data_IF_658293875097
#
_entry.id   IF_658293875097
#
_cell.length_a   1.000
_cell.length_b   1.000
_cell.length_c   1.000
_cell.angle_alpha   90.00
_cell.angle_beta   90.00
_cell.angle_gamma   90.00
#
_symmetry.space_group_name_H-M   'P 1'
#
loop_
_entity.id
_entity.type
_entity.pdbx_description
1 polymer ?
#
# COMPACT_ATOMS: atom_id res chain seq x y z
N UNK A 1 -121.73 -81.20 172.71
CA UNK A 1 -121.18 -82.61 173.35
C UNK A 1 -121.53 -82.78 174.92
N UNK A 2 -121.42 -84.53 175.08
CA UNK A 2 -121.38 -84.69 176.54
C UNK A 2 -120.25 -85.06 176.90
N UNK A 3 -120.24 -85.99 178.39
CA UNK A 3 -119.83 -87.26 178.89
C UNK A 3 -118.57 -86.65 180.44
N UNK A 4 -118.16 -87.95 180.97
CA UNK A 4 -117.37 -88.13 182.27
C UNK A 4 -116.67 -88.75 182.59
N UNK A 5 -115.83 -88.95 184.00
CA UNK A 5 -116.39 -90.21 184.30
C UNK A 5 -115.31 -90.01 185.73
N UNK A 6 -115.21 -91.20 186.49
CA UNK A 6 -114.84 -91.67 188.22
C UNK A 6 -115.32 -90.74 189.46
N UNK A 7 -115.54 -91.02 190.50
CA UNK A 7 -116.85 -91.68 191.13
C UNK A 7 -117.20 -90.40 191.95
N UNK A 8 -116.47 -89.41 192.29
CA UNK A 8 -116.99 -88.12 193.24
C UNK A 8 -117.45 -89.08 194.44
N UNK A 9 -118.52 -89.27 195.13
CA UNK A 9 -119.01 -89.24 196.62
C UNK A 9 -118.48 -88.37 197.47
N UNK A 10 -117.59 -89.18 198.72
CA UNK A 10 -117.30 -88.40 200.23
C UNK A 10 -116.06 -88.15 200.48
N UNK A 11 -115.02 -88.05 199.51
CA UNK A 11 -113.58 -88.13 200.37
C UNK A 11 -113.09 -87.30 200.24
N UNK A 12 -113.55 -86.04 200.00
CA UNK A 12 -112.46 -84.00 200.50
C UNK A 12 -112.99 -84.06 201.54
N UNK A 13 -113.29 -84.36 202.94
CA UNK A 13 -114.22 -83.66 203.84
C UNK A 13 -112.90 -83.11 204.94
N UNK A 14 -112.31 -83.85 205.43
CA UNK A 14 -111.35 -84.00 206.37
C UNK A 14 -110.29 -82.92 206.16
N UNK A 15 -110.17 -82.61 204.85
CA UNK A 15 -108.78 -81.81 204.16
C UNK A 15 -109.70 -80.61 204.51
N UNK A 16 -110.32 -79.77 204.69
CA UNK A 16 -110.69 -78.39 204.83
C UNK A 16 -110.31 -77.78 206.44
N UNK A 17 -110.85 -78.64 207.34
CA UNK A 17 -110.71 -78.01 208.48
C UNK A 17 -108.91 -77.12 208.77
N UNK A 18 -108.50 -78.17 208.64
CA UNK A 18 -106.92 -77.73 209.10
C UNK A 18 -106.49 -76.18 208.38
N UNK A 19 -106.61 -76.50 207.01
CA UNK A 19 -106.41 -75.77 205.90
C UNK A 19 -106.84 -74.19 206.30
N UNK A 20 -108.26 -73.74 206.30
CA UNK A 20 -109.10 -72.89 206.71
C UNK A 20 -108.58 -71.81 207.71
N UNK A 21 -107.99 -72.72 209.21
CA UNK A 21 -107.51 -72.08 210.08
C UNK A 21 -106.22 -71.63 209.52
N UNK A 22 -104.96 -71.55 208.91
CA UNK A 22 -104.33 -70.92 208.56
C UNK A 22 -104.40 -70.29 207.44
N UNK A 23 -105.19 -70.33 207.19
CA UNK A 23 -104.89 -68.94 205.53
C UNK A 23 -105.59 -67.35 206.50
N UNK A 24 -106.73 -68.05 207.53
CA UNK A 24 -107.24 -66.79 207.95
C UNK A 24 -106.08 -66.48 208.75
N UNK A 25 -105.49 -66.70 209.57
CA UNK A 25 -103.88 -66.18 210.03
C UNK A 25 -102.70 -65.41 209.36
N UNK A 26 -102.72 -65.75 207.99
CA UNK A 26 -101.63 -65.22 207.31
C UNK A 26 -102.74 -64.08 206.56
N UNK A 27 -103.84 -63.87 206.35
CA UNK A 27 -104.76 -62.76 205.93
C UNK A 27 -105.03 -61.65 207.12
N UNK A 28 -104.66 -61.52 208.19
CA UNK A 28 -104.08 -60.74 209.30
C UNK A 28 -102.94 -60.46 209.20
N UNK A 29 -101.92 -60.91 209.43
CA UNK A 29 -100.66 -60.80 208.98
C UNK A 29 -100.23 -59.74 207.89
N UNK A 30 -101.15 -60.00 206.71
CA UNK A 30 -100.92 -59.73 205.38
C UNK A 30 -101.63 -57.95 205.38
N UNK A 31 -102.62 -58.10 206.45
CA UNK A 31 -103.43 -56.24 206.19
C UNK A 31 -102.30 -55.46 207.08
N UNK A 32 -102.09 -56.30 208.13
CA UNK A 32 -101.32 -55.23 208.86
C UNK A 32 -100.47 -54.68 208.56
N UNK A 33 -99.42 -55.32 207.11
CA UNK A 33 -97.90 -54.85 206.62
C UNK A 33 -98.12 -53.73 205.58
N UNK A 34 -99.48 -54.14 205.05
CA UNK A 34 -100.08 -53.28 204.02
C UNK A 34 -100.05 -51.91 204.72
N UNK A 35 -100.69 -51.82 205.86
CA UNK A 35 -101.10 -49.93 206.46
C UNK A 35 -99.83 -49.87 206.85
N UNK A 36 -98.89 -50.53 207.01
CA UNK A 36 -97.48 -50.12 207.35
C UNK A 36 -96.83 -49.70 206.73
N UNK A 37 -96.71 -50.40 204.87
CA UNK A 37 -95.99 -49.57 203.86
C UNK A 37 -96.68 -48.39 203.22
N UNK A 38 -98.06 -48.13 203.29
CA UNK A 38 -98.90 -47.09 202.81
C UNK A 38 -98.72 -46.11 203.67
N UNK A 39 -98.55 -45.96 205.33
CA UNK A 39 -98.15 -44.81 206.01
C UNK A 39 -96.60 -44.54 205.58
N UNK A 40 -95.54 -45.42 205.56
CA UNK A 40 -94.07 -45.27 205.27
C UNK A 40 -94.06 -44.32 204.16
N UNK A 41 -94.69 -45.06 203.18
CA UNK A 41 -94.36 -44.12 201.87
C UNK A 41 -95.52 -42.61 201.68
N UNK A 42 -96.12 -42.32 202.32
CA UNK A 42 -96.60 -41.09 202.27
C UNK A 42 -95.68 -40.01 203.20
N UNK A 43 -95.00 -40.34 204.30
CA UNK A 43 -94.02 -39.57 204.89
C UNK A 43 -93.24 -39.29 203.71
N UNK A 44 -92.84 -40.32 203.08
CA UNK A 44 -91.17 -39.95 202.07
C UNK A 44 -91.38 -38.99 201.46
N UNK A 45 -92.55 -39.49 200.90
CA UNK A 45 -92.95 -38.40 199.54
C UNK A 45 -93.30 -36.98 199.51
N UNK A 46 -93.69 -36.58 201.06
CA UNK A 46 -93.60 -35.14 202.04
C UNK A 46 -92.82 -34.88 202.26
N UNK A 47 -91.50 -35.50 203.10
CA UNK A 47 -90.13 -34.29 203.20
C UNK A 47 -90.01 -34.45 201.76
N UNK A 48 -89.61 -35.23 201.03
CA UNK A 48 -88.97 -34.49 199.75
C UNK A 48 -89.51 -33.54 198.87
N UNK A 49 -90.89 -33.50 198.81
CA UNK A 49 -91.78 -32.09 198.26
C UNK A 49 -90.98 -31.31 199.18
N UNK A 50 -91.54 -30.83 200.27
CA UNK A 50 -91.08 -30.05 201.23
C UNK A 50 -89.82 -29.13 201.20
N UNK A 51 -88.47 -30.21 200.89
CA UNK A 51 -87.23 -29.75 200.78
C UNK A 51 -86.78 -29.25 199.48
N UNK A 52 -87.60 -29.79 198.63
CA UNK A 52 -87.68 -28.81 197.13
C UNK A 52 -88.53 -27.59 196.64
N UNK A 53 -89.75 -27.36 197.35
CA UNK A 53 -90.31 -26.20 197.49
C UNK A 53 -89.41 -25.20 198.65
N UNK A 54 -88.35 -25.95 199.43
CA UNK A 54 -87.60 -24.79 199.86
C UNK A 54 -86.27 -24.01 199.15
N UNK A 55 -85.73 -25.11 198.46
CA UNK A 55 -85.09 -25.04 197.08
C UNK A 55 -85.61 -23.45 196.28
N UNK A 56 -86.67 -23.83 195.67
CA UNK A 56 -87.39 -23.24 194.64
C UNK A 56 -87.59 -22.05 195.53
N UNK A 57 -87.95 -21.88 196.71
CA UNK A 57 -88.70 -20.36 196.89
C UNK A 57 -86.85 -19.61 197.63
N UNK A 58 -86.20 -20.61 197.65
CA UNK A 58 -84.99 -19.47 198.12
C UNK A 58 -84.46 -18.33 197.12
N UNK A 59 -84.06 -17.04 198.07
CA UNK A 59 -83.93 -15.58 196.77
C UNK A 59 -82.70 -15.95 195.73
N UNK A 60 -81.57 -17.40 196.55
CA UNK A 60 -80.68 -17.11 195.44
C UNK A 60 -81.09 -17.95 194.36
N UNK A 61 -81.93 -18.41 193.95
CA UNK A 61 -82.49 -19.24 193.17
C UNK A 61 -82.77 -18.04 191.91
N UNK A 62 -83.78 -17.20 192.20
CA UNK A 62 -84.41 -16.32 191.55
C UNK A 62 -82.70 -15.11 190.97
N UNK A 63 -81.92 -15.08 192.02
CA UNK A 63 -81.18 -14.45 191.14
C UNK A 63 -79.75 -15.06 190.32
N UNK A 64 -79.65 -16.11 190.48
CA UNK A 64 -79.10 -16.70 189.40
C UNK A 64 -80.05 -16.73 187.92
N UNK A 65 -81.40 -17.31 187.92
CA UNK A 65 -82.16 -16.95 186.64
C UNK A 65 -81.97 -15.64 186.16
N UNK A 66 -81.98 -14.61 187.10
CA UNK A 66 -81.95 -13.15 186.52
C UNK A 66 -80.56 -12.69 185.49
N UNK A 67 -79.48 -13.23 186.23
CA UNK A 67 -78.44 -12.94 185.73
C UNK A 67 -78.17 -14.24 184.11
N UNK A 68 -78.44 -14.76 184.30
CA UNK A 68 -78.62 -15.86 183.01
C UNK A 68 -79.21 -14.85 182.21
N UNK A 69 -80.83 -14.58 182.17
CA UNK A 69 -81.59 -13.89 181.60
C UNK A 69 -80.85 -12.71 180.87
N UNK A 70 -80.18 -12.08 181.76
CA UNK A 70 -79.75 -11.04 181.31
C UNK A 70 -78.63 -10.92 180.52
N UNK A 71 -77.53 -12.15 180.55
CA UNK A 71 -76.58 -12.59 179.28
C UNK A 71 -76.99 -13.07 178.20
N UNK A 72 -78.68 -13.78 178.05
CA UNK A 72 -78.87 -14.08 176.71
C UNK A 72 -79.04 -12.83 176.30
N UNK A 73 -80.13 -12.05 176.95
CA UNK A 73 -80.79 -10.71 176.34
C UNK A 73 -79.53 -10.43 175.37
N UNK A 74 -78.25 -9.79 176.24
CA UNK A 74 -76.91 -9.39 175.30
C UNK A 74 -76.41 -9.86 174.07
N UNK A 75 -77.12 -10.99 173.90
CA UNK A 75 -76.77 -11.97 172.60
C UNK A 75 -77.52 -12.40 171.87
N UNK A 76 -79.09 -11.75 172.14
CA UNK A 76 -80.05 -11.93 171.04
C UNK A 76 -80.09 -10.15 170.26
N UNK A 77 -79.45 -9.38 171.22
CA UNK A 77 -79.49 -7.80 170.16
C UNK A 77 -78.09 -7.97 169.33
N UNK A 78 -77.48 -8.56 169.69
CA UNK A 78 -75.91 -8.67 168.65
C UNK A 78 -76.36 -9.78 167.95
N UNK A 79 -77.26 -10.56 168.03
CA UNK A 79 -78.01 -11.41 166.85
C UNK A 79 -78.75 -10.34 165.91
N UNK A 80 -79.39 -9.67 166.18
CA UNK A 80 -80.58 -8.97 166.00
C UNK A 80 -79.64 -7.65 165.16
N UNK A 81 -78.47 -7.45 166.13
CA UNK A 81 -77.69 -6.66 165.14
C UNK A 81 -76.84 -6.91 163.81
N UNK A 82 -76.83 -8.55 163.40
CA UNK A 82 -76.20 -8.98 162.85
C UNK A 82 -77.27 -9.78 161.66
N UNK A 83 -78.25 -9.37 161.93
CA UNK A 83 -79.37 -10.30 161.03
C UNK A 83 -79.59 -8.82 160.55
N UNK A 84 -80.22 -7.75 160.98
CA UNK A 84 -80.34 -6.63 160.59
C UNK A 84 -79.02 -5.57 159.42
N UNK A 85 -77.81 -6.82 159.59
CA UNK A 85 -77.00 -6.03 158.66
C UNK A 85 -76.82 -7.23 157.08
N UNK A 86 -77.16 -8.24 157.56
CA UNK A 86 -77.48 -9.37 156.46
C UNK A 86 -78.49 -9.27 155.87
N UNK A 87 -79.75 -8.06 156.26
CA UNK A 87 -81.14 -8.24 155.77
C UNK A 87 -80.61 -6.67 154.83
N UNK A 88 -80.22 -5.83 155.24
CA UNK A 88 -79.44 -4.68 154.03
C UNK A 88 -78.55 -5.10 153.05
N UNK A 89 -77.91 -6.01 153.59
CA UNK A 89 -77.20 -6.65 152.56
C UNK A 89 -78.21 -7.51 151.32
N UNK A 90 -78.95 -8.54 151.84
CA UNK A 90 -80.38 -9.02 150.76
C UNK A 90 -80.68 -8.39 150.19
N UNK A 91 -81.00 -6.69 150.77
CA UNK A 91 -81.72 -6.02 150.17
C UNK A 91 -81.26 -4.96 148.81
N UNK A 92 -79.54 -4.80 149.16
CA UNK A 92 -78.54 -4.53 148.21
C UNK A 92 -78.22 -5.34 146.86
N UNK A 93 -78.46 -6.81 147.37
CA UNK A 93 -78.76 -7.91 145.96
C UNK A 93 -79.71 -8.08 145.74
N UNK A 94 -81.38 -7.75 146.21
CA UNK A 94 -81.99 -8.01 145.46
C UNK A 94 -82.18 -6.55 144.69
N UNK A 95 -81.82 -5.42 144.89
CA UNK A 95 -81.80 -3.84 144.27
C UNK A 95 -80.79 -4.25 143.10
N UNK A 96 -79.64 -5.02 142.86
CA UNK A 96 -78.90 -5.23 142.26
C UNK A 96 -79.32 -5.89 140.89
N UNK A 97 -80.15 -7.29 141.39
CA UNK A 97 -80.89 -8.09 140.75
C UNK A 97 -82.51 -7.30 140.06
N UNK A 98 -82.95 -6.37 140.53
CA UNK A 98 -83.93 -5.95 140.05
C UNK A 98 -83.79 -4.87 138.54
N UNK A 99 -82.46 -4.37 139.21
CA UNK A 99 -81.61 -3.70 137.92
C UNK A 99 -81.30 -4.34 136.69
N UNK A 100 -80.61 -5.44 137.13
CA UNK A 100 -80.41 -6.14 136.20
C UNK A 100 -80.88 -6.99 135.09
N UNK A 101 -82.46 -7.06 136.08
CA UNK A 101 -83.60 -7.50 135.55
C UNK A 101 -84.54 -6.40 134.47
N UNK A 102 -84.48 -5.47 134.49
CA UNK A 102 -84.92 -3.98 134.13
C UNK A 102 -83.96 -4.00 132.49
N UNK A 103 -82.80 -4.60 132.91
CA UNK A 103 -81.94 -3.53 131.70
C UNK A 103 -82.02 -4.99 130.45
N UNK A 104 -82.55 -6.61 131.33
CA UNK A 104 -82.25 -7.08 130.02
C UNK A 104 -84.03 -6.94 129.95
N UNK A 105 -84.98 -6.61 129.80
CA UNK A 105 -86.22 -6.92 129.61
C UNK A 105 -86.17 -5.49 128.34
N UNK A 106 -85.43 -4.10 129.00
CA UNK A 106 -85.18 -3.18 127.92
C UNK A 106 -84.52 -3.74 127.09
N UNK A 107 -83.68 -4.53 126.71
CA UNK A 107 -82.49 -5.04 125.36
C UNK A 107 -83.51 -5.99 124.76
N UNK A 108 -83.99 -6.83 125.52
CA UNK A 108 -85.56 -7.20 124.47
C UNK A 108 -86.86 -6.48 123.95
N UNK A 109 -86.97 -5.07 124.44
CA UNK A 109 -87.56 -4.76 123.70
C UNK A 109 -87.17 -3.88 122.62
N UNK A 110 -86.08 -3.47 122.74
CA UNK A 110 -85.31 -2.88 121.46
C UNK A 110 -84.72 -3.73 120.91
N UNK A 111 -84.99 -5.00 121.03
CA UNK A 111 -84.37 -6.19 119.83
C UNK A 111 -85.96 -6.42 119.13
N UNK A 112 -87.05 -6.58 119.96
CA UNK A 112 -88.29 -6.78 119.24
C UNK A 112 -88.42 -5.73 118.35
N UNK A 113 -87.83 -4.63 118.76
CA UNK A 113 -88.52 -2.97 118.02
C UNK A 113 -87.24 -3.10 116.78
N UNK A 114 -86.58 -3.90 116.95
CA UNK A 114 -84.84 -3.76 115.82
C UNK A 114 -85.86 -4.68 114.85
N UNK A 115 -86.50 -5.98 115.23
CA UNK A 115 -86.60 -7.08 114.54
C UNK A 115 -88.03 -6.23 113.37
N UNK A 116 -89.27 -5.76 114.47
CA UNK A 116 -90.01 -5.11 113.40
C UNK A 116 -89.98 -4.26 112.85
N UNK A 117 -89.22 -3.47 112.62
CA UNK A 117 -87.90 -2.51 111.91
C UNK A 117 -87.67 -3.33 110.19
N UNK A 118 -86.62 -4.21 110.32
CA UNK A 118 -86.20 -5.34 109.87
C UNK A 118 -87.25 -5.98 108.73
N UNK A 119 -88.42 -6.79 109.72
CA UNK A 119 -89.83 -7.08 109.11
C UNK A 119 -90.58 -5.83 107.88
N UNK A 120 -90.10 -5.09 108.52
CA UNK A 120 -91.16 -4.06 107.81
C UNK A 120 -90.52 -3.49 106.97
N UNK A 121 -89.12 -3.14 106.78
CA UNK A 121 -88.36 -2.99 105.63
C UNK A 121 -88.06 -3.98 104.60
N UNK A 122 -88.14 -5.43 105.36
CA UNK A 122 -88.25 -6.73 104.20
C UNK A 122 -89.29 -6.36 103.32
N UNK A 123 -90.88 -6.27 104.27
CA UNK A 123 -91.80 -6.20 103.32
C UNK A 123 -91.85 -4.65 102.40
N UNK A 124 -91.34 -3.91 102.53
CA UNK A 124 -91.20 -2.86 101.61
C UNK A 124 -90.28 -3.12 100.50
N UNK A 125 -89.15 -3.38 100.71
CA UNK A 125 -88.14 -3.85 99.31
C UNK A 125 -89.01 -5.11 98.88
N UNK A 126 -89.42 -6.01 99.27
CA UNK A 126 -90.50 -6.66 98.65
C UNK A 126 -91.52 -6.25 97.61
N UNK A 127 -91.95 -5.44 98.25
CA UNK A 127 -93.44 -4.84 97.38
C UNK A 127 -92.79 -3.82 96.44
N UNK A 128 -91.87 -2.91 96.65
CA UNK A 128 -90.71 -2.12 95.37
C UNK A 128 -89.85 -3.19 94.57
N UNK A 129 -89.77 -4.32 94.72
CA UNK A 129 -89.41 -5.24 93.66
C UNK A 129 -90.63 -5.59 93.07
N UNK A 130 -91.40 -6.34 93.90
CA UNK A 130 -92.91 -6.44 92.75
C UNK A 130 -93.74 -5.76 92.22
N UNK A 131 -93.21 -4.24 92.78
CA UNK A 131 -93.29 -2.78 91.32
C UNK A 131 -92.56 -3.32 90.43
N UNK A 132 -91.07 -3.09 90.61
CA UNK A 132 -90.20 -3.03 89.46
C UNK A 132 -90.06 -4.51 88.37
N UNK A 133 -90.95 -5.80 88.89
CA UNK A 133 -91.26 -6.24 88.46
C UNK A 133 -92.57 -6.39 87.50
N UNK A 134 -93.82 -5.81 87.59
CA UNK A 134 -94.63 -4.93 87.04
C UNK A 134 -94.74 -3.76 85.91
N UNK A 135 -93.78 -3.08 86.25
CA UNK A 135 -93.56 -1.84 85.37
C UNK A 135 -92.27 -2.75 84.36
N UNK A 136 -91.38 -3.50 84.46
CA UNK A 136 -90.66 -4.40 83.06
C UNK A 136 -91.85 -5.56 83.09
N UNK A 137 -92.47 -5.93 83.10
CA UNK A 137 -93.56 -6.89 82.42
C UNK A 137 -94.09 -6.19 81.67
N UNK A 138 -95.13 -4.84 82.14
CA UNK A 138 -96.17 -3.88 81.17
C UNK A 138 -94.88 -3.27 79.95
N UNK A 139 -93.35 -3.47 80.38
CA UNK A 139 -92.48 -2.87 79.24
C UNK A 139 -92.63 -3.36 78.16
N UNK A 140 -92.16 -4.95 78.65
CA UNK A 140 -92.15 -6.50 77.40
C UNK A 140 -93.23 -6.98 76.96
N UNK A 141 -94.22 -6.44 77.80
CA UNK A 141 -95.71 -6.54 77.13
C UNK A 141 -95.99 -5.92 75.82
N UNK A 142 -95.57 -4.19 76.19
CA UNK A 142 -95.82 -3.57 75.47
C UNK A 142 -94.95 -3.14 73.98
N UNK A 143 -93.73 -3.91 73.76
CA UNK A 143 -92.67 -4.17 72.83
C UNK A 143 -93.12 -5.70 72.43
N UNK A 144 -93.59 -6.32 72.72
CA UNK A 144 -93.94 -7.65 72.20
C UNK A 144 -94.95 -7.11 71.16
N UNK A 145 -96.10 -6.42 71.81
CA UNK A 145 -97.53 -5.79 71.01
C UNK A 145 -96.60 -5.16 70.10
N UNK A 146 -96.20 -4.18 70.20
CA UNK A 146 -95.53 -3.04 69.15
C UNK A 146 -95.09 -4.26 68.11
N UNK A 147 -94.34 -5.03 68.19
CA UNK A 147 -93.14 -5.94 67.50
C UNK A 147 -94.73 -7.14 66.60
N UNK A 148 -95.72 -7.09 67.20
CA UNK A 148 -96.45 -8.15 67.02
C UNK A 148 -98.01 -7.78 66.35
N UNK A 149 -97.99 -6.08 65.99
CA UNK A 149 -99.44 -5.76 65.91
C UNK A 149 -98.90 -5.76 64.10
N UNK A 150 -99.76 -6.45 63.00
CA UNK A 150 -99.32 -5.95 62.07
C UNK A 150 -99.03 -4.53 60.95
N UNK A 151 -100.37 -3.99 61.80
CA UNK A 151 -99.98 -2.31 61.29
C UNK A 151 -98.90 -1.89 61.42
N UNK A 152 -98.47 -1.96 62.08
CA UNK A 152 -96.87 -0.94 62.55
C UNK A 152 -95.43 -1.99 61.92
N UNK A 153 -95.93 -3.37 61.55
CA UNK A 153 -94.91 -4.01 60.65
C UNK A 153 -95.52 -3.34 58.92
N UNK A 154 -96.22 -3.24 58.77
CA UNK A 154 -96.75 -2.97 57.67
C UNK A 154 -96.38 -1.65 57.45
N UNK A 155 -96.36 -0.34 58.13
CA UNK A 155 -96.07 0.61 58.39
C UNK A 155 -94.20 0.68 57.97
N UNK A 156 -93.71 -0.13 59.10
CA UNK A 156 -92.06 0.21 59.37
C UNK A 156 -91.54 -0.45 57.82
N UNK A 157 -92.46 -1.35 56.82
CA UNK A 157 -91.90 -1.95 55.75
C UNK A 157 -92.53 -1.00 55.00
N UNK A 158 -93.37 -0.34 54.79
CA UNK A 158 -93.60 1.05 53.74
C UNK A 158 -92.93 1.83 53.47
N UNK A 159 -91.78 2.20 55.07
CA UNK A 159 -91.09 3.17 55.19
C UNK A 159 -89.85 2.82 54.71
N UNK A 160 -89.39 1.66 55.00
CA UNK A 160 -88.19 1.04 54.90
C UNK A 160 -88.17 0.99 53.33
N UNK A 161 -89.40 0.63 52.48
CA UNK A 161 -89.73 0.65 50.76
C UNK A 161 -89.63 2.14 50.13
N UNK A 162 -90.16 2.65 50.32
CA UNK A 162 -89.72 4.23 50.42
C UNK A 162 -88.29 4.92 50.63
N UNK A 163 -87.54 4.16 51.48
CA UNK A 163 -86.10 4.45 51.52
C UNK A 163 -85.38 4.08 50.70
N UNK A 164 -85.45 3.16 50.69
CA UNK A 164 -84.75 2.15 49.28
C UNK A 164 -85.07 2.56 48.17
N UNK A 165 -86.69 3.04 47.94
CA UNK A 165 -86.54 3.55 46.23
C UNK A 165 -85.87 4.73 45.86
N UNK A 166 -85.78 5.48 47.10
CA UNK A 166 -85.58 6.91 47.30
C UNK A 166 -83.66 6.65 47.30
N UNK A 167 -82.77 5.59 47.27
CA UNK A 167 -81.94 5.66 47.50
C UNK A 167 -81.39 5.17 46.37
N UNK A 168 -82.08 3.92 45.69
CA UNK A 168 -82.51 3.95 43.85
C UNK A 168 -82.29 5.07 43.22
N UNK A 169 -83.31 6.05 43.16
CA UNK A 169 -83.62 7.31 43.18
C UNK A 169 -82.41 7.85 42.79
N UNK A 170 -81.73 8.46 44.08
CA UNK A 170 -80.50 8.94 43.88
C UNK A 170 -78.75 8.28 43.48
N UNK A 171 -79.40 6.72 43.32
CA UNK A 171 -77.77 6.20 42.79
C UNK A 171 -77.80 5.96 41.40
N UNK A 172 -79.15 6.72 40.81
CA UNK A 172 -79.72 6.50 39.56
C UNK A 172 -79.39 7.93 38.69
N UNK A 173 -79.43 8.84 39.56
CA UNK A 173 -78.83 10.26 39.40
C UNK A 173 -77.37 10.76 39.34
N UNK A 174 -76.97 9.86 40.34
CA UNK A 174 -75.20 10.05 40.51
C UNK A 174 -74.96 8.82 39.10
N UNK A 175 -75.24 8.33 38.70
CA UNK A 175 -74.70 7.10 37.80
C UNK A 175 -75.45 8.03 36.42
N UNK A 176 -76.02 8.83 36.35
CA UNK A 176 -76.42 9.32 34.98
C UNK A 176 -75.20 10.78 35.13
N UNK A 177 -74.69 11.33 36.14
CA UNK A 177 -73.78 11.96 36.27
C UNK A 177 -72.34 11.78 36.17
N UNK A 178 -72.12 10.17 36.40
CA UNK A 178 -71.15 9.85 36.11
C UNK A 178 -70.93 9.54 34.39
N UNK A 179 -71.68 9.03 33.76
CA UNK A 179 -71.94 8.72 32.63
C UNK A 179 -71.63 10.20 31.86
N UNK A 180 -72.17 11.50 32.34
CA UNK A 180 -71.93 12.82 32.05
C UNK A 180 -71.06 13.39 31.54
N UNK A 181 -69.81 12.73 32.84
CA UNK A 181 -68.75 13.11 33.36
C UNK A 181 -67.78 12.21 32.39
N UNK A 182 -68.15 11.18 32.19
CA UNK A 182 -66.92 10.03 31.32
C UNK A 182 -67.41 10.51 29.68
N UNK A 183 -68.61 10.68 29.40
CA UNK A 183 -68.68 11.24 28.09
C UNK A 183 -68.19 12.28 27.99
N UNK A 184 -67.84 13.38 28.78
CA UNK A 184 -66.75 15.37 28.25
C UNK A 184 -65.77 14.66 28.59
N UNK A 185 -64.92 13.52 29.66
CA UNK A 185 -63.45 13.48 29.25
C UNK A 185 -63.58 12.55 28.02
N UNK A 186 -63.86 11.49 27.48
CA UNK A 186 -63.80 11.14 26.35
C UNK A 186 -63.85 11.66 25.03
N UNK A 187 -64.53 13.14 25.55
CA UNK A 187 -64.63 13.93 24.04
C UNK A 187 -63.65 14.94 24.10
N UNK A 188 -63.03 14.70 25.50
CA UNK A 188 -61.34 15.77 25.27
C UNK A 188 -60.22 14.61 25.23
N UNK A 189 -59.71 13.08 25.56
CA UNK A 189 -59.14 12.58 24.75
C UNK A 189 -59.37 12.11 23.21
N UNK A 190 -60.50 12.17 22.77
CA UNK A 190 -60.83 12.18 21.39
C UNK A 190 -60.06 13.97 20.72
N UNK A 191 -60.27 14.76 21.08
CA UNK A 191 -59.63 15.92 21.28
C UNK A 191 -57.77 16.03 21.06
N UNK A 192 -57.85 15.35 21.72
CA UNK A 192 -56.10 15.15 21.91
C UNK A 192 -55.83 14.17 21.38
N UNK A 193 -56.35 13.23 21.08
CA UNK A 193 -55.52 12.11 19.88
C UNK A 193 -55.83 12.83 18.91
N UNK A 194 -57.24 13.87 17.73
CA UNK A 194 -56.92 14.04 17.03
C UNK A 194 -55.47 14.80 16.75
N UNK A 195 -55.59 16.13 17.91
CA UNK A 195 -54.79 17.22 17.79
C UNK A 195 -53.15 16.20 17.47
N UNK A 196 -53.01 15.13 18.87
CA UNK A 196 -51.66 14.54 18.55
C UNK A 196 -51.47 13.96 16.51
N UNK A 197 -52.54 13.67 16.59
CA UNK A 197 -52.20 13.02 14.99
C UNK A 197 -51.71 13.72 14.06
N UNK A 198 -52.60 15.14 13.96
CA UNK A 198 -52.16 16.54 13.31
C UNK A 198 -50.78 16.24 13.44
N UNK A 199 -50.38 17.01 14.68
CA UNK A 199 -48.90 16.99 14.65
C UNK A 199 -47.80 16.36 14.34
N UNK A 200 -48.43 15.08 14.24
CA UNK A 200 -47.71 13.74 13.88
C UNK A 200 -47.51 13.48 12.20
N UNK A 201 -48.73 13.66 11.41
CA UNK A 201 -48.57 13.89 10.43
C UNK A 201 -48.19 15.41 9.70
N UNK A 202 -47.93 16.58 10.82
CA UNK A 202 -47.53 17.88 10.14
C UNK A 202 -45.68 17.62 10.10
N UNK A 203 -45.35 16.58 11.32
CA UNK A 203 -43.81 16.06 11.83
C UNK A 203 -43.51 15.40 10.53
N UNK A 204 -44.40 14.68 10.30
CA UNK A 204 -43.95 13.80 9.18
C UNK A 204 -43.85 14.32 8.09
N UNK A 205 -44.33 15.76 7.27
CA UNK A 205 -44.46 16.18 6.23
C UNK A 205 -43.29 17.52 6.51
N UNK A 206 -43.10 17.72 7.41
CA UNK A 206 -42.05 18.94 7.49
C UNK A 206 -39.94 17.93 7.31
N UNK A 207 -40.37 16.71 7.88
CA UNK A 207 -39.23 15.70 7.85
C UNK A 207 -39.20 15.42 6.44
N UNK A 208 -40.54 15.26 5.32
CA UNK A 208 -40.59 15.10 4.34
C UNK A 208 -40.12 15.90 3.05
N UNK A 209 -40.40 17.51 3.85
CA UNK A 209 -40.27 18.47 3.31
C UNK A 209 -38.34 18.69 3.35
N UNK A 210 -38.10 18.14 4.92
CA UNK A 210 -36.38 18.40 4.72
C UNK A 210 -35.63 17.41 3.99
N UNK A 211 -35.55 16.28 3.48
CA UNK A 211 -35.29 15.39 2.87
C UNK A 211 -35.76 15.41 1.53
N UNK A 212 -36.59 16.85 1.35
CA UNK A 212 -36.73 16.98 -0.28
C UNK A 212 -35.65 18.15 -0.22
N UNK A 213 -35.39 18.78 0.63
CA UNK A 213 -34.21 20.17 0.51
C UNK A 213 -33.02 19.71 0.71
N UNK A 214 -32.88 18.63 1.40
CA UNK A 214 -31.26 17.60 1.36
C UNK A 214 -30.92 17.42 -0.24
N UNK A 215 -31.91 16.26 -0.65
CA UNK A 215 -32.08 15.80 -2.00
C UNK A 215 -31.94 16.50 -2.94
N UNK A 216 -32.15 18.03 -2.72
CA UNK A 216 -31.76 19.36 -3.90
C UNK A 216 -30.34 19.82 -3.91
N UNK A 217 -30.22 19.73 -2.61
CA UNK A 217 -28.88 20.20 -2.13
C UNK A 217 -27.76 19.35 -2.18
N UNK A 218 -27.72 17.89 -2.55
CA UNK A 218 -27.16 17.20 -2.89
C UNK A 218 -26.76 16.99 -4.67
N UNK A 219 -28.40 17.27 -4.98
CA UNK A 219 -28.57 17.45 -6.38
C UNK A 219 -27.67 18.52 -6.73
N UNK A 220 -28.13 19.47 -6.26
CA UNK A 220 -27.27 20.87 -6.84
C UNK A 220 -25.88 20.52 -6.93
N UNK A 221 -25.33 19.52 -5.56
CA UNK A 221 -23.82 19.56 -5.58
C UNK A 221 -22.90 18.32 -6.36
N UNK A 222 -24.33 17.46 -6.94
CA UNK A 222 -23.95 16.71 -7.93
C UNK A 222 -23.85 17.35 -9.15
N UNK A 223 -24.48 17.99 -9.99
CA UNK A 223 -24.55 18.55 -10.79
C UNK A 223 -23.19 20.21 -10.65
N UNK A 224 -22.71 20.47 -10.02
CA UNK A 224 -21.60 21.18 -9.67
C UNK A 224 -20.30 20.57 -9.78
N UNK A 225 -20.60 18.96 -9.28
CA UNK A 225 -19.32 18.02 -9.56
C UNK A 225 -19.63 17.37 -10.94
N UNK A 226 -20.40 17.18 -11.57
CA UNK A 226 -20.65 17.50 -13.00
C UNK A 226 -20.24 18.01 -14.35
N UNK A 227 -20.18 19.52 -13.72
CA UNK A 227 -19.54 20.33 -13.98
C UNK A 227 -17.98 20.71 -14.01
N UNK A 228 -18.01 20.48 -12.90
CA UNK A 228 -16.28 20.48 -12.40
C UNK A 228 -15.84 19.20 -13.47
N UNK A 229 -16.17 18.29 -13.33
CA UNK A 229 -15.84 17.14 -14.38
C UNK A 229 -16.03 17.48 -16.10
N UNK A 230 -17.09 17.94 -16.33
CA UNK A 230 -16.80 18.38 -18.09
C UNK A 230 -15.69 19.59 -18.40
N UNK A 231 -15.51 20.87 -16.92
CA UNK A 231 -14.47 21.37 -17.30
C UNK A 231 -13.17 20.46 -17.63
N UNK A 232 -12.65 19.76 -16.66
CA UNK A 232 -11.76 18.85 -16.09
C UNK A 232 -11.24 17.70 -17.68
N UNK A 233 -12.91 17.73 -18.06
CA UNK A 233 -12.56 16.93 -19.42
C UNK A 233 -12.13 17.67 -20.40
N UNK A 234 -12.99 18.78 -20.48
CA UNK A 234 -12.58 20.14 -21.60
C UNK A 234 -10.87 20.53 -21.70
N UNK A 235 -10.05 20.45 -20.95
CA UNK A 235 -9.18 20.98 -20.18
C UNK A 235 -8.42 19.63 -20.74
N UNK A 236 -8.88 18.05 -20.20
CA UNK A 236 -8.12 17.04 -20.80
C UNK A 236 -7.62 16.85 -22.29
N UNK A 237 -9.13 17.61 -23.42
CA UNK A 237 -9.14 17.07 -24.32
C UNK A 237 -8.15 18.23 -25.10
N UNK A 238 -7.79 19.65 -24.58
CA UNK A 238 -6.78 20.89 -24.80
C UNK A 238 -5.51 20.30 -24.50
N UNK A 239 -5.42 19.45 -23.69
CA UNK A 239 -4.27 18.92 -22.76
C UNK A 239 -3.75 17.90 -24.17
N UNK A 240 -4.60 17.57 -24.53
CA UNK A 240 -4.45 15.99 -25.31
C UNK A 240 -3.97 16.94 -27.21
N UNK A 241 -4.48 17.77 -27.62
CA UNK A 241 -4.18 18.53 -28.27
C UNK A 241 -2.95 19.18 -28.94
N UNK A 242 -2.82 19.76 -27.66
CA UNK A 242 -1.04 20.31 -26.96
C UNK A 242 -0.16 19.07 -26.95
N UNK A 243 -0.51 18.01 -26.29
CA UNK A 243 0.29 16.75 -27.04
C UNK A 243 0.30 16.39 -28.35
N UNK A 244 -0.61 16.13 -28.81
CA UNK A 244 -0.39 15.60 -30.49
C UNK A 244 0.10 16.88 -31.27
N UNK A 245 0.09 18.11 -30.84
CA UNK A 245 0.79 19.22 -31.85
C UNK A 245 2.44 19.06 -31.28
N UNK A 246 2.37 18.37 -30.04
CA UNK A 246 4.11 18.64 -29.91
C UNK A 246 4.68 17.33 -30.96
N UNK A 247 3.70 16.27 -30.57
CA UNK A 247 4.58 15.18 -31.00
C UNK A 247 4.49 15.14 -32.89
N UNK A 248 3.73 16.21 -33.46
CA UNK A 248 3.82 16.98 -34.93
C UNK A 248 5.35 17.49 -35.06
N UNK A 249 5.30 18.58 -33.89
CA UNK A 249 6.98 19.14 -33.67
C UNK A 249 7.87 18.34 -33.44
N UNK A 250 7.81 17.42 -33.10
CA UNK A 250 8.96 16.63 -32.59
C UNK A 250 9.50 15.78 -34.14
N UNK A 251 8.11 15.05 -34.87
CA UNK A 251 8.30 14.25 -36.20
C UNK A 251 8.50 15.44 -37.09
N UNK A 252 8.43 16.71 -36.95
CA UNK A 252 8.73 17.99 -38.30
C UNK A 252 10.37 18.15 -37.54
N UNK A 253 10.75 17.83 -36.41
CA UNK A 253 12.43 18.27 -36.43
C UNK A 253 13.11 16.90 -36.40
N UNK A 254 12.53 15.74 -36.61
CA UNK A 254 12.86 14.77 -36.51
C UNK A 254 13.60 14.34 -38.06
N UNK A 255 12.11 14.68 -38.71
CA UNK A 255 12.35 14.45 -40.16
C UNK A 255 13.61 15.87 -41.02
N UNK A 256 13.80 17.12 -40.19
CA UNK A 256 14.58 17.79 -40.48
C UNK A 256 15.98 17.76 -40.41
N UNK A 257 15.91 16.67 -39.35
CA UNK A 257 17.71 16.37 -38.75
C UNK A 257 18.04 14.55 -39.70
N UNK A 258 17.14 14.38 -40.06
CA UNK A 258 17.49 13.30 -41.02
C UNK A 258 17.32 13.69 -42.29
N UNK A 259 17.00 14.32 -43.01
CA UNK A 259 17.40 15.17 -44.13
C UNK A 259 19.07 16.25 -43.98
N UNK A 260 19.15 16.94 -42.45
CA UNK A 260 20.48 17.00 -42.16
C UNK A 260 21.84 16.09 -42.42
N UNK A 261 20.86 14.78 -41.52
CA UNK A 261 21.71 13.68 -41.37
C UNK A 261 22.36 13.11 -43.25
N UNK A 262 21.39 12.94 -43.95
CA UNK A 262 21.10 12.62 -45.59
C UNK A 262 22.13 13.56 -46.19
N UNK A 263 21.81 15.05 -46.18
CA UNK A 263 23.32 15.62 -46.59
C UNK A 263 24.49 16.18 -46.10
N UNK A 264 24.74 15.80 -45.00
CA UNK A 264 25.64 15.35 -44.29
C UNK A 264 26.41 14.31 -44.88
N UNK A 265 25.60 13.11 -45.01
CA UNK A 265 26.27 11.93 -45.68
C UNK A 265 26.47 11.94 -47.13
N UNK A 266 25.66 12.65 -48.18
CA UNK A 266 25.79 12.97 -49.55
C UNK A 266 26.92 13.80 -49.68
N UNK A 267 27.45 14.84 -48.70
CA UNK A 267 28.73 15.88 -48.30
C UNK A 267 29.90 15.35 -48.15
N UNK A 268 30.13 14.20 -47.79
CA UNK A 268 30.97 13.26 -47.05
C UNK A 268 31.26 12.59 -48.48
N UNK A 269 30.14 11.79 -48.71
CA UNK A 269 30.47 11.15 -50.27
C UNK A 269 31.20 11.67 -51.06
N UNK A 270 30.75 12.81 -51.52
CA UNK A 270 30.88 14.01 -52.71
C UNK A 270 32.73 14.36 -51.58
N UNK A 271 33.33 14.69 -50.82
CA UNK A 271 34.19 15.06 -50.29
C UNK A 271 34.92 13.28 -50.88
N UNK A 272 34.86 12.30 -50.03
CA UNK A 272 35.50 11.46 -50.73
C UNK A 272 35.57 10.88 -52.14
N UNK A 273 34.69 11.23 -52.76
CA UNK A 273 34.72 11.42 -54.31
C UNK A 273 35.79 12.37 -54.68
N UNK A 274 36.26 13.35 -54.09
CA UNK A 274 37.05 14.39 -54.77
C UNK A 274 38.42 13.97 -54.49
N UNK A 275 38.62 13.07 -53.04
CA UNK A 275 40.08 13.03 -52.42
C UNK A 275 40.12 11.45 -53.45
N UNK A 276 39.20 11.00 -53.56
CA UNK A 276 39.81 10.08 -55.17
C UNK A 276 39.90 10.37 -56.58
N UNK A 277 39.20 11.13 -56.57
CA UNK A 277 39.37 12.06 -57.85
C UNK A 277 40.86 12.84 -58.21
N UNK A 278 41.25 13.31 -56.77
CA UNK A 278 42.91 13.89 -56.68
C UNK A 278 43.76 13.23 -56.54
N UNK A 279 43.76 11.94 -55.79
CA UNK A 279 44.48 10.48 -55.76
C UNK A 279 45.24 10.02 -56.93
N UNK A 280 43.39 9.77 -57.80
CA UNK A 280 43.42 8.91 -59.18
C UNK A 280 44.58 10.04 -60.35
N UNK A 281 44.17 11.22 -60.33
CA UNK A 281 44.48 11.99 -60.70
C UNK A 281 45.80 13.01 -60.87
N UNK A 282 46.66 12.58 -59.75
CA UNK A 282 48.26 12.69 -59.38
C UNK A 282 49.05 11.34 -59.63
N UNK A 283 48.36 10.21 -59.72
CA UNK A 283 48.86 8.66 -59.93
C UNK A 283 48.83 9.06 -61.62
N UNK A 284 48.06 9.37 -62.16
CA UNK A 284 48.21 9.71 -64.02
C UNK A 284 48.72 10.72 -64.43
N UNK A 285 48.89 11.71 -63.34
CA UNK A 285 49.96 12.93 -63.55
C UNK A 285 51.45 12.60 -63.48
N UNK A 286 51.60 11.60 -62.40
CA UNK A 286 52.83 11.06 -62.55
C UNK A 286 53.22 10.34 -62.77
N UNK A 287 52.24 8.90 -64.22
CA UNK A 287 52.64 8.26 -65.11
C UNK A 287 52.99 9.48 -66.17
N UNK A 288 51.94 10.12 -66.63
CA UNK A 288 52.15 11.30 -68.11
C UNK A 288 53.74 12.11 -67.61
N UNK A 289 54.10 12.00 -66.18
CA UNK A 289 55.26 12.58 -65.84
C UNK A 289 56.82 11.75 -66.63
N UNK A 290 56.45 10.58 -65.98
CA UNK A 290 57.57 9.28 -66.57
C UNK A 290 57.00 9.36 -67.79
N UNK A 291 56.22 8.88 -69.22
CA UNK A 291 56.28 8.93 -70.07
C UNK A 291 56.44 10.18 -71.14
N UNK A 292 56.69 11.20 -70.67
CA UNK A 292 57.69 12.51 -70.90
C UNK A 292 59.01 12.12 -71.11
N UNK A 293 59.10 11.84 -69.94
CA UNK A 293 60.48 11.65 -69.46
C UNK A 293 61.68 11.02 -70.57
N UNK A 294 60.73 9.82 -70.37
CA UNK A 294 60.92 8.80 -71.11
C UNK A 294 60.74 9.26 -73.12
N UNK A 295 59.84 9.75 -73.26
CA UNK A 295 59.69 10.25 -74.42
C UNK A 295 60.53 11.28 -74.88
N UNK A 296 61.31 12.45 -73.65
CA UNK A 296 62.03 12.93 -73.49
C UNK A 296 63.71 12.66 -73.96
N UNK A 297 63.63 11.91 -72.87
CA UNK A 297 64.87 10.43 -73.30
C UNK A 297 65.36 10.20 -74.65
N UNK A 298 64.02 9.14 -75.20
CA UNK A 298 64.29 8.64 -76.42
C UNK A 298 64.46 9.67 -77.55
N UNK A 299 63.95 11.43 -77.35
CA UNK A 299 63.85 12.25 -78.14
C UNK A 299 65.57 12.46 -78.02
N UNK A 300 66.28 12.78 -77.23
CA UNK A 300 67.61 12.66 -76.92
C UNK A 300 68.64 12.26 -77.39
N UNK A 301 68.09 10.54 -77.60
CA UNK A 301 68.93 9.14 -77.54
C UNK A 301 68.72 9.85 -79.78
N UNK A 302 67.63 9.70 -80.42
CA UNK A 302 67.44 10.06 -81.73
C UNK A 302 67.82 11.34 -82.09
N UNK A 303 68.11 12.54 -81.26
CA UNK A 303 68.75 13.26 -81.59
C UNK A 303 70.46 13.41 -81.39
N UNK A 304 70.98 12.64 -80.60
CA UNK A 304 72.20 12.03 -80.51
C UNK A 304 72.72 10.97 -81.97
N UNK A 305 71.66 10.11 -82.37
CA UNK A 305 71.90 9.22 -83.36
C UNK A 305 71.92 10.34 -84.22
N UNK A 306 71.35 11.33 -84.85
CA UNK A 306 71.08 12.38 -86.32
C UNK A 306 72.72 13.09 -85.73
N UNK A 307 73.11 13.64 -85.00
CA UNK A 307 74.46 14.27 -84.76
C UNK A 307 75.51 13.40 -85.15
N UNK A 308 75.31 12.05 -85.04
CA UNK A 308 76.41 10.89 -84.92
C UNK A 308 76.26 10.63 -86.97
N UNK A 309 74.93 10.52 -87.32
CA UNK A 309 74.55 10.64 -88.74
C UNK A 309 75.45 11.87 -89.56
N UNK A 310 75.34 12.91 -88.83
CA UNK A 310 75.91 14.41 -89.26
C UNK A 310 77.18 14.18 -89.33
N UNK A 311 77.71 13.88 -88.12
CA UNK A 311 79.40 13.38 -88.02
C UNK A 311 79.41 12.62 -89.32
N UNK A 312 79.06 11.55 -89.26
CA UNK A 312 79.44 10.39 -90.26
C UNK A 312 79.47 10.89 -91.94
N UNK A 313 78.45 11.50 -92.33
CA UNK A 313 77.88 11.83 -93.06
C UNK A 313 79.03 13.59 -93.05
N UNK A 314 79.43 14.00 -92.57
CA UNK A 314 80.86 15.33 -92.40
C UNK A 314 81.79 14.68 -92.97
N UNK A 315 82.22 13.35 -92.44
CA UNK A 315 83.28 12.30 -92.79
C UNK A 315 83.16 11.85 -93.87
N UNK A 316 82.24 11.35 -94.53
CA UNK A 316 81.98 11.32 -95.92
C UNK A 316 81.86 11.98 -96.64
N UNK A 317 81.73 13.59 -96.68
CA UNK A 317 81.80 14.20 -97.70
C UNK A 317 83.11 14.69 -97.30
N UNK A 318 83.79 15.04 -96.57
CA UNK A 318 85.45 15.27 -96.41
C UNK A 318 86.05 14.08 -97.19
N UNK A 319 85.63 13.37 -96.74
CA UNK A 319 86.69 12.16 -97.73
C UNK A 319 86.18 11.84 -99.34
N UNK A 320 85.02 12.35 -99.81
CA UNK A 320 84.44 12.60 -101.21
C UNK A 320 85.47 13.82 -101.48
N UNK A 321 85.17 15.09 -100.87
CA UNK A 321 86.04 16.04 -101.43
C UNK A 321 87.89 16.17 -101.56
N UNK A 322 88.11 15.07 -100.62
CA UNK A 322 89.70 14.73 -100.69
C UNK A 322 89.65 13.56 -101.68
N UNK A 323 89.06 12.44 -102.22
CA UNK A 323 88.94 11.86 -103.90
C UNK A 323 89.32 12.71 -104.82
N UNK A 324 88.08 14.06 -104.40
CA UNK A 324 87.96 14.85 -106.04
C UNK A 324 89.60 15.26 -105.77
N UNK A 325 89.97 15.83 -105.02
CA UNK A 325 90.80 17.18 -104.72
C UNK A 325 92.00 16.04 -105.50
N UNK A 326 92.44 14.66 -105.32
CA UNK A 326 93.33 13.72 -105.07
C UNK A 326 93.46 13.28 -107.05
N UNK A 327 91.58 13.17 -107.05
CA UNK A 327 91.55 13.38 -108.64
C UNK A 327 91.98 14.17 -109.35
N UNK A 328 91.43 15.65 -109.00
CA UNK A 328 91.51 17.07 -109.42
C UNK A 328 93.43 17.29 -109.76
N UNK A 329 93.70 17.05 -108.75
CA UNK A 329 95.75 16.45 -108.74
C UNK A 329 96.20 15.51 -110.15
N UNK A 330 95.76 14.37 -109.80
CA UNK A 330 95.56 13.40 -110.55
C UNK A 330 95.74 14.20 -112.28
N UNK A 331 94.46 14.45 -112.22
CA UNK A 331 94.18 15.27 -113.53
C UNK A 331 95.16 16.62 -113.94
N UNK A 332 95.39 16.93 -113.23
CA UNK A 332 96.36 18.24 -113.94
C UNK A 332 97.92 17.85 -113.78
N UNK A 333 98.31 16.84 -113.52
CA UNK A 333 99.59 15.39 -113.71
C UNK A 333 99.73 15.37 -115.11
N UNK A 334 98.32 14.86 -115.13
CA UNK A 334 98.09 14.11 -116.58
C UNK A 334 97.96 15.08 -117.63
N UNK A 335 97.31 16.38 -117.56
CA UNK A 335 97.26 17.51 -118.39
C UNK A 335 98.35 18.44 -118.70
N UNK A 336 99.80 18.03 -117.46
CA UNK A 336 101.42 18.56 -117.88
C UNK A 336 101.81 17.49 -118.54
N UNK A 337 101.77 15.85 -118.17
CA UNK A 337 101.91 15.52 -119.03
C UNK A 337 101.84 15.27 -120.39
N UNK A 338 100.56 15.32 -120.64
CA UNK A 338 100.06 15.65 -122.10
C UNK A 338 100.57 17.34 -122.76
N UNK A 339 101.01 17.89 -122.06
CA UNK A 339 101.50 19.10 -122.07
C UNK A 339 103.48 18.60 -122.99
N UNK A 340 103.85 17.92 -122.08
CA UNK A 340 105.13 17.67 -121.93
C UNK A 340 105.34 16.39 -123.41
N UNK A 341 104.57 15.99 -123.64
CA UNK A 341 104.34 14.58 -124.79
C UNK A 341 104.28 15.85 -126.05
N UNK A 342 103.13 16.63 -125.72
CA UNK A 342 103.24 17.23 -126.79
C UNK A 342 104.02 18.32 -127.51
N UNK A 343 105.15 18.51 -126.24
CA UNK A 343 106.46 19.51 -126.20
C UNK A 343 107.79 18.08 -126.95
N UNK A 344 107.52 16.95 -126.75
CA UNK A 344 107.85 16.06 -127.11
C UNK A 344 107.92 15.84 -129.03
N UNK A 345 106.22 15.48 -129.42
CA UNK A 345 105.66 15.25 -130.62
C UNK A 345 106.00 16.53 -131.17
N UNK A 346 106.36 17.80 -130.84
CA UNK A 346 106.29 19.24 -131.58
C UNK A 346 108.14 19.22 -131.71
N UNK A 347 108.70 18.27 -131.29
CA UNK A 347 110.53 18.70 -131.15
C UNK A 347 110.80 17.61 -131.77
N UNK A 348 109.88 16.43 -131.90
CA UNK A 348 110.19 14.97 -132.89
C UNK A 348 109.63 15.85 -134.78
N UNK A 349 108.75 16.26 -134.56
CA UNK A 349 108.12 17.06 -135.97
C UNK A 349 109.18 17.97 -136.13
N UNK A 350 109.95 18.82 -135.27
CA UNK A 350 111.27 19.67 -135.91
C UNK A 350 112.14 18.63 -136.75
N UNK A 351 112.61 17.62 -136.00
CA UNK A 351 113.21 16.94 -136.61
C UNK A 351 113.17 16.20 -137.76
N UNK A 352 112.07 15.46 -138.43
CA UNK A 352 111.56 14.93 -138.72
C UNK A 352 111.26 15.76 -140.47
N UNK A 353 111.15 17.68 -139.72
CA UNK A 353 111.10 18.57 -141.31
C UNK A 353 112.88 18.80 -141.38
N UNK A 354 113.55 18.64 -140.39
CA UNK A 354 115.07 18.88 -140.99
C UNK A 354 115.65 17.56 -141.62
N UNK A 355 115.16 16.46 -141.12
CA UNK A 355 115.45 15.54 -141.81
C UNK A 355 115.09 15.70 -143.87
N UNK A 356 114.24 15.48 -143.67
CA UNK A 356 113.22 15.76 -144.85
C UNK A 356 113.88 17.11 -146.01
N UNK A 357 113.97 18.32 -145.36
CA UNK A 357 114.61 19.07 -145.53
C UNK A 357 116.29 18.99 -146.31
N UNK A 358 117.22 17.93 -145.77
CA UNK A 358 118.30 17.52 -145.65
C UNK A 358 118.22 16.27 -146.72
N UNK A 359 117.24 15.75 -147.11
CA UNK A 359 116.34 14.82 -147.92
C UNK A 359 116.16 15.96 -149.41
N UNK A 360 115.49 16.80 -149.37
CA UNK A 360 115.38 17.24 -150.16
C UNK A 360 116.62 18.13 -150.66
N UNK A 361 117.36 18.63 -149.80
CA UNK A 361 118.56 19.28 -150.61
C UNK A 361 119.59 18.15 -151.16
N UNK A 362 119.76 16.94 -150.38
CA UNK A 362 120.34 16.03 -151.25
C UNK A 362 119.86 15.59 -152.36
N UNK A 363 118.70 15.84 -152.80
CA UNK A 363 117.69 15.53 -154.16
C UNK A 363 117.70 16.91 -154.80
N UNK A 364 118.39 18.14 -154.49
CA UNK A 364 118.25 19.37 -155.09
C UNK A 364 120.05 18.67 -155.64
N UNK A 365 119.92 19.04 -154.73
CA UNK A 365 122.18 18.48 -155.10
C UNK A 365 122.46 17.52 -155.98
N UNK A 366 121.64 15.96 -156.10
CA UNK A 366 121.42 15.37 -157.27
C UNK A 366 121.06 15.74 -158.85
N UNK A 367 119.98 16.54 -158.81
CA UNK A 367 119.48 17.49 -159.85
C UNK A 367 120.11 18.39 -160.22
N UNK A 368 121.28 18.99 -159.12
CA UNK A 368 122.13 20.43 -159.87
C UNK A 368 123.59 19.54 -160.28
N UNK A 369 123.87 18.52 -159.78
CA UNK A 369 124.70 17.53 -160.70
C UNK A 369 124.20 17.19 -162.19
N UNK A 370 122.86 16.77 -161.79
CA UNK A 370 122.31 16.26 -163.45
C UNK A 370 122.16 17.17 -164.23
N UNK A 371 121.80 18.53 -164.12
CA UNK A 371 122.19 19.40 -164.71
C UNK A 371 123.29 19.72 -165.49
N UNK A 372 124.45 20.38 -163.94
CA UNK A 372 125.85 19.87 -164.96
C UNK A 372 126.19 18.89 -165.48
N UNK A 373 125.80 17.45 -165.55
CA UNK A 373 125.99 16.86 -166.28
C UNK A 373 125.68 17.30 -167.31
N UNK A 374 124.13 17.70 -167.93
CA UNK A 374 123.72 17.75 -169.22
C UNK A 374 124.23 18.93 -169.90
N UNK A 375 124.50 19.81 -169.22
CA UNK A 375 125.18 21.08 -169.41
C UNK A 375 126.41 21.34 -170.27
N UNK A 376 127.48 20.56 -169.20
CA UNK A 376 128.75 19.45 -169.69
C UNK A 376 128.72 19.19 -171.35
N UNK A 377 127.20 17.83 -171.35
CA UNK A 377 127.04 17.45 -172.32
C UNK A 377 126.63 18.36 -173.71
N UNK A 378 125.98 19.16 -173.65
CA UNK A 378 125.70 20.66 -174.19
C UNK A 378 126.70 20.92 -174.76
N UNK A 379 128.04 21.71 -173.65
CA UNK A 379 129.07 21.83 -173.85
C UNK A 379 130.05 21.30 -175.12
N UNK A 380 129.65 19.65 -174.58
CA UNK A 380 130.60 18.82 -175.44
C UNK A 380 130.31 18.56 -177.20
N UNK A 381 128.71 18.90 -176.86
CA UNK A 381 127.92 18.47 -178.34
C UNK A 381 128.47 20.05 -179.43
N UNK A 382 128.30 21.19 -178.28
CA UNK A 382 128.89 22.39 -178.68
C UNK A 382 130.04 22.35 -179.17
N UNK A 383 131.00 21.75 -178.72
CA UNK A 383 132.53 21.54 -179.04
C UNK A 383 132.33 20.44 -179.97
N UNK A 384 132.16 19.34 -179.88
CA UNK A 384 132.16 18.92 -181.17
C UNK A 384 131.67 19.63 -182.06
N UNK A 385 130.48 19.97 -182.75
CA UNK A 385 129.96 20.48 -183.83
C UNK A 385 130.73 21.96 -184.20
N UNK A 386 131.69 22.56 -183.05
CA UNK A 386 133.02 23.44 -183.73
C UNK A 386 133.70 22.72 -184.39
N UNK A 387 134.18 21.31 -184.02
CA UNK A 387 135.66 20.78 -184.37
C UNK A 387 135.27 20.38 -185.28
N UNK A 388 133.67 19.72 -185.57
CA UNK A 388 134.02 18.98 -187.30
C UNK A 388 133.40 20.61 -188.48
N UNK A 389 132.90 21.47 -188.10
CA UNK A 389 133.25 22.78 -188.41
C UNK A 389 134.46 23.31 -188.66
N UNK A 390 134.99 23.11 -188.04
CA UNK A 390 136.90 23.88 -187.60
C UNK A 390 137.61 22.76 -188.92
N UNK A 391 137.15 20.99 -188.95
CA UNK A 391 138.01 20.16 -189.77
C UNK A 391 137.02 20.18 -191.01
N UNK A 392 135.90 20.59 -191.14
CA UNK A 392 135.33 20.36 -192.48
C UNK A 392 136.37 21.86 -193.38
N UNK A 393 136.59 23.51 -192.75
CA UNK A 393 137.01 24.17 -193.62
C UNK A 393 138.80 23.88 -193.68
N UNK A 394 139.32 22.96 -192.40
CA UNK A 394 140.83 23.09 -192.71
C UNK A 394 140.91 21.74 -194.23
N UNK A 395 139.44 20.68 -194.59
CA UNK A 395 139.59 19.99 -195.32
C UNK A 395 139.29 21.18 -196.92
N UNK A 396 138.23 22.05 -196.64
CA UNK A 396 138.36 22.58 -197.96
C UNK A 396 139.70 23.62 -198.27
N UNK A 397 140.75 23.71 -197.09
CA UNK A 397 141.60 24.16 -197.80
C UNK A 397 142.86 23.75 -198.28
N UNK A 398 142.94 22.61 -197.53
CA UNK A 398 143.35 21.40 -198.11
C UNK A 398 143.07 20.69 -199.41
N UNK A 399 141.71 20.75 -199.79
CA UNK A 399 141.68 20.71 -201.20
C UNK A 399 141.96 21.87 -202.07
N UNK A 400 142.41 23.22 -201.68
CA UNK A 400 142.66 24.45 -202.40
C UNK A 400 144.03 24.51 -202.70
N UNK A 401 144.61 23.92 -201.98
CA UNK A 401 146.39 23.66 -201.58
C UNK A 401 146.65 22.71 -202.99
N UNK A 402 146.08 21.52 -203.11
CA UNK A 402 146.21 20.35 -204.08
C UNK A 402 145.62 20.72 -205.20
N UNK A 403 144.36 22.00 -205.00
CA UNK A 403 144.21 22.32 -206.88
C UNK A 403 145.51 23.07 -207.18
N UNK A 404 146.07 23.71 -206.53
CA UNK A 404 146.78 24.63 -206.85
C UNK A 404 148.07 24.19 -207.35
N UNK A 405 148.73 23.20 -206.57
CA UNK A 405 149.74 21.97 -206.80
C UNK A 405 149.34 21.15 -208.50
N UNK A 406 148.18 20.90 -208.46
CA UNK A 406 147.89 20.19 -209.76
C UNK A 406 147.72 21.33 -210.98
N UNK A 407 147.56 22.09 -210.79
CA UNK A 407 147.20 23.51 -212.11
C UNK A 407 149.10 23.56 -212.14
N UNK A 408 149.80 23.89 -211.09
CA UNK A 408 151.01 24.19 -212.09
C UNK A 408 151.56 22.48 -212.34
N UNK A 409 151.56 21.43 -212.19
CA UNK A 409 151.80 20.39 -212.69
C UNK A 409 151.29 20.02 -214.35
N UNK A 410 149.71 20.95 -214.43
CA UNK A 410 149.08 20.68 -215.67
C UNK A 410 150.08 21.64 -216.59
N UNK A 411 150.56 22.77 -215.89
CA UNK A 411 150.90 23.97 -216.63
C UNK A 411 152.50 23.47 -217.43
N UNK A 412 153.01 22.49 -216.72
CA UNK A 412 154.60 22.21 -216.89
C UNK A 412 154.16 20.48 -217.92
N UNK A 413 153.36 20.12 -217.55
CA UNK A 413 153.23 18.95 -218.82
C UNK A 413 152.28 19.81 -219.96
N UNK A 414 151.69 20.64 -220.26
CA UNK A 414 151.15 21.21 -220.99
C UNK A 414 152.67 22.02 -221.87
N UNK A 415 153.93 22.23 -221.49
CA UNK A 415 154.99 22.75 -222.35
C UNK A 415 155.52 21.53 -222.42
N UNK A 416 156.15 20.41 -221.93
CA UNK A 416 156.60 19.20 -222.30
C UNK A 416 155.35 18.46 -223.23
N UNK A 417 154.30 18.79 -222.92
CA UNK A 417 153.33 17.97 -224.41
C UNK A 417 153.62 18.74 -226.01
N UNK A 418 153.82 20.03 -225.36
CA UNK A 418 154.01 21.15 -227.04
C UNK A 418 155.31 20.57 -227.46
N UNK A 419 156.53 20.46 -226.56
CA UNK A 419 158.15 20.14 -227.84
C UNK A 419 157.56 18.56 -227.62
N UNK A 420 156.65 17.71 -227.05
CA UNK A 420 156.60 16.34 -227.95
C UNK A 420 155.72 16.19 -228.88
N UNK A 421 154.63 16.73 -229.07
CA UNK A 421 154.02 17.37 -230.11
C UNK A 421 154.94 17.83 -231.27
N UNK A 422 156.04 18.54 -231.55
CA UNK A 422 156.58 18.73 -232.64
C UNK A 422 157.44 17.31 -233.00
N UNK A 423 157.34 16.22 -232.12
CA UNK A 423 158.32 14.92 -232.71
C UNK A 423 157.95 13.60 -233.00
N UNK A 424 156.51 13.82 -232.99
CA UNK A 424 155.23 13.35 -234.02
C UNK A 424 154.99 11.49 -233.04
N UNK A 425 155.32 11.13 -232.00
CA UNK A 425 155.61 9.62 -231.85
C UNK A 425 154.14 8.71 -230.76
N UNK A 426 153.54 7.98 -231.58
CA UNK A 426 153.17 6.83 -231.70
C UNK A 426 154.15 5.89 -231.44
N UNK A 427 154.50 4.66 -230.48
CA UNK A 427 152.89 4.04 -230.09
C UNK A 427 153.03 3.68 -228.57
N UNK A 428 152.29 2.40 -228.12
CA UNK A 428 152.12 1.00 -228.11
C UNK A 428 151.46 0.18 -226.96
N UNK A 429 149.98 -0.29 -227.30
CA UNK A 429 150.35 -1.19 -226.06
C UNK A 429 150.95 -2.35 -226.06
N UNK A 430 150.74 -2.33 -224.03
CA UNK A 430 151.33 -3.76 -223.56
C UNK A 430 150.75 -3.62 -222.53
N UNK A 431 150.47 -4.99 -221.77
CA UNK A 431 149.77 -4.93 -220.12
C UNK A 431 150.63 -6.01 -219.82
N UNK A 432 149.48 -6.35 -218.72
CA UNK A 432 150.15 -7.36 -217.26
C UNK A 432 150.95 -6.61 -216.66
N UNK A 433 151.59 -7.14 -215.47
CA UNK A 433 150.46 -8.25 -214.62
C UNK A 433 150.22 -7.58 -213.66
N UNK A 434 149.22 -8.85 -212.63
CA UNK A 434 148.99 -9.41 -211.35
C UNK A 434 149.69 -9.01 -209.81
N UNK A 435 149.44 -9.34 -208.76
CA UNK A 435 149.63 -9.80 -207.52
C UNK A 435 150.28 -7.81 -206.37
N UNK A 436 150.09 -7.89 -205.47
CA UNK A 436 150.22 -8.60 -204.66
C UNK A 436 148.95 -8.33 -203.34
N UNK A 437 149.53 -9.19 -202.07
CA UNK A 437 148.54 -8.99 -200.68
C UNK A 437 149.28 -7.59 -200.03
N UNK A 438 149.05 -7.24 -198.72
CA UNK A 438 148.79 -8.01 -197.37
C UNK A 438 148.21 -6.84 -196.70
#
# INVERSE_FOLDING_TARGET
MALPTLPSYWCSRRLLDQQAARQRHREQEARLRQQWEQNSHYFRTSDICSAKQAEWSSKNSYQRSMLAYQREKMKEEKRKGLEARRERLRQLMLEEQDLLARELEELRLSMNLRERRIRERHGNLKSAQEEQRKLIAERLLYEHWKQNNPKLREIETDLHRKHVVNAWETQKEEKRQQEATEERENKRYENEYEKARREAMERMRAEEERRQLEDKLQAEALLQQMEELRLKEVEATKLKKEQENLLRQRWELEGLEDERRRMAALRQKAELGRFLRHQYNAQLNRRTQQIKEELEADKRILQALLEKEDEEQRVHVARREQAVADAAHMKQVIEEQLRLERAREAELQVLLREEAKEMWEKREAEWAREQSARDRLMFEVAERQLKAWEADQEAEAEEEEARQAEHLSDALLQEEAKIMAEQGYRPKPYGHPRVAWD
#
